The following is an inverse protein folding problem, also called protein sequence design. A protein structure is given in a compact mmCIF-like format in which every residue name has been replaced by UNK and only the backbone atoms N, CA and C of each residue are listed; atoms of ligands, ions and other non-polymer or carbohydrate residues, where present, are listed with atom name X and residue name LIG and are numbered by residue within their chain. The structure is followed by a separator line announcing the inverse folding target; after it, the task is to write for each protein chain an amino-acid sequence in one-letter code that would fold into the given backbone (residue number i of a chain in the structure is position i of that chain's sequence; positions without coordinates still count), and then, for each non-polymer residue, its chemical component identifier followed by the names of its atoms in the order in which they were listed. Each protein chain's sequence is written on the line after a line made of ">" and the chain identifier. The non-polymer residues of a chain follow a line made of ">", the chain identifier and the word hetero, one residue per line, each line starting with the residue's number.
data_IF_367167362979
#
_entry.id   IF_367167362979
#
_cell.length_a   1.000
_cell.length_b   1.000
_cell.length_c   1.000
_cell.angle_alpha   90.00
_cell.angle_beta   90.00
_cell.angle_gamma   90.00
#
_symmetry.space_group_name_H-M   'P 1'
#
loop_
_entity.id
_entity.type
_entity.pdbx_description
1 polymer ?
#
# COMPACT_ATOMS: atom_id res chain seq x y z
N UNK A 1 25.25 30.13 -24.38
CA UNK A 1 25.06 29.59 -23.30
C UNK A 1 23.73 28.95 -22.72
N UNK A 2 22.99 28.98 -23.64
CA UNK A 2 21.38 28.27 -22.97
C UNK A 2 21.11 27.11 -22.77
N UNK A 3 21.86 25.75 -23.53
CA UNK A 3 21.74 24.54 -23.54
C UNK A 3 21.97 23.86 -22.07
N UNK A 4 23.32 24.81 -21.56
CA UNK A 4 23.35 24.51 -19.71
C UNK A 4 22.45 24.96 -18.59
N UNK A 5 22.14 26.15 -19.23
CA UNK A 5 20.84 26.33 -18.20
C UNK A 5 19.44 25.88 -18.31
N UNK A 6 18.85 25.48 -19.73
CA UNK A 6 17.77 24.41 -19.80
C UNK A 6 18.04 23.02 -19.81
N UNK A 7 19.10 22.39 -19.52
CA UNK A 7 19.53 21.18 -19.12
C UNK A 7 19.77 21.30 -17.34
N UNK A 8 20.00 22.91 -16.92
CA UNK A 8 19.93 22.46 -15.37
C UNK A 8 18.37 22.52 -14.57
N UNK A 9 17.68 23.17 -15.76
CA UNK A 9 16.27 23.33 -15.22
C UNK A 9 15.78 22.45 -15.43
N UNK A 10 16.17 20.90 -16.59
CA UNK A 10 14.92 19.59 -16.54
C UNK A 10 15.25 18.75 -15.40
N UNK A 11 16.55 18.88 -15.05
CA UNK A 11 17.20 18.05 -14.20
C UNK A 11 16.73 18.57 -12.88
N UNK A 12 16.81 19.64 -12.43
CA UNK A 12 15.86 19.98 -11.22
C UNK A 12 14.23 19.57 -10.95
N UNK A 13 13.64 19.75 -12.61
CA UNK A 13 12.27 19.21 -12.24
C UNK A 13 12.51 17.73 -12.18
N UNK A 14 13.07 16.38 -12.49
CA UNK A 14 13.17 15.56 -12.69
C UNK A 14 13.23 15.00 -11.71
N UNK A 15 14.40 15.30 -10.56
CA UNK A 15 15.10 15.92 -9.36
C UNK A 15 13.60 16.01 -8.57
N UNK A 16 13.38 17.00 -8.58
CA UNK A 16 11.80 17.21 -7.74
C UNK A 16 10.28 15.99 -7.75
N UNK A 17 10.79 15.76 -9.08
CA UNK A 17 9.50 14.55 -9.41
C UNK A 17 9.76 13.35 -8.71
N UNK A 18 11.21 13.14 -8.71
CA UNK A 18 11.51 11.43 -8.04
C UNK A 18 11.90 11.70 -6.75
N UNK A 19 12.04 13.18 -5.63
CA UNK A 19 11.52 13.70 -4.78
C UNK A 19 10.18 13.26 -4.01
N UNK A 20 8.83 13.51 -4.97
CA UNK A 20 7.48 13.84 -4.79
C UNK A 20 7.00 12.43 -4.89
N UNK A 21 7.26 11.72 -5.23
CA UNK A 21 7.36 9.91 -6.09
C UNK A 21 8.07 9.57 -4.67
N UNK A 22 9.26 9.77 -3.78
CA UNK A 22 9.71 8.98 -2.38
C UNK A 22 8.94 9.33 -1.70
N UNK A 23 8.72 10.56 -1.50
CA UNK A 23 7.47 11.13 -0.61
C UNK A 23 6.23 10.37 0.19
N UNK A 24 5.85 10.36 -0.95
CA UNK A 24 4.21 8.86 -0.62
C UNK A 24 5.06 7.76 -0.32
N UNK A 25 6.09 7.23 -0.65
CA UNK A 25 6.45 5.54 -0.25
C UNK A 25 7.10 5.76 1.10
N UNK A 26 7.78 6.97 1.28
CA UNK A 26 8.69 7.08 2.95
C UNK A 26 7.42 7.73 3.58
N UNK A 27 6.37 7.84 3.55
CA UNK A 27 4.87 8.27 4.69
C UNK A 27 4.89 9.76 4.65
N UNK A 28 5.66 10.73 3.84
CA UNK A 28 5.62 11.92 4.38
C UNK A 28 3.68 12.31 4.40
N UNK A 29 3.19 13.72 4.36
CA UNK A 29 2.06 14.20 4.89
C UNK A 29 1.35 14.33 3.58
N UNK A 30 0.36 13.80 2.75
CA UNK A 30 0.36 13.61 1.69
C UNK A 30 -0.08 14.97 1.24
N UNK A 31 -0.42 15.88 2.10
CA UNK A 31 -1.12 17.32 1.75
C UNK A 31 0.12 17.88 1.32
N UNK A 32 1.09 18.03 1.95
CA UNK A 32 2.64 18.65 2.17
C UNK A 32 3.14 17.86 0.37
N UNK A 33 2.69 16.54 0.07
CA UNK A 33 3.71 16.58 -1.02
C UNK A 33 2.29 16.59 -2.53
N UNK A 34 1.05 16.95 -2.07
CA UNK A 34 0.39 17.00 -3.27
C UNK A 34 0.30 18.92 -3.24
N UNK A 35 0.94 19.60 -2.49
CA UNK A 35 1.52 20.90 -2.65
C UNK A 35 2.73 21.11 -3.48
N UNK A 36 3.64 20.21 -3.22
CA UNK A 36 5.01 20.50 -4.03
C UNK A 36 4.47 19.81 -5.24
N UNK A 37 3.92 18.38 -5.55
CA UNK A 37 3.62 18.28 -7.04
C UNK A 37 2.87 19.29 -8.01
N UNK A 38 1.64 20.16 -7.47
CA UNK A 38 0.97 20.87 -7.55
C UNK A 38 2.01 22.60 -8.17
N UNK A 39 3.19 22.47 -7.22
CA UNK A 39 4.09 23.33 -7.39
C UNK A 39 4.82 23.05 -8.72
N UNK A 40 5.49 22.03 -8.80
CA UNK A 40 6.25 21.21 -10.07
C UNK A 40 5.54 21.40 -11.26
N UNK A 41 4.42 20.70 -11.83
CA UNK A 41 3.08 21.25 -12.41
C UNK A 41 3.42 22.10 -12.79
N UNK A 42 2.89 23.38 -12.55
CA UNK A 42 2.81 25.13 -12.51
C UNK A 42 3.85 25.50 -12.90
N UNK A 43 5.27 24.74 -12.02
CA UNK A 43 6.91 25.56 -13.02
C UNK A 43 6.57 24.74 -14.53
N UNK A 44 6.57 23.39 -14.54
CA UNK A 44 6.79 22.48 -15.85
C UNK A 44 5.23 22.89 -16.88
N UNK A 45 4.66 23.53 -16.46
CA UNK A 45 3.41 24.05 -17.68
C UNK A 45 4.10 25.04 -18.20
N UNK A 46 4.29 26.20 -17.42
CA UNK A 46 4.86 27.59 -18.27
C UNK A 46 6.30 27.23 -19.17
N UNK A 47 6.97 26.23 -18.66
CA UNK A 47 8.27 25.78 -19.16
C UNK A 47 8.15 25.50 -20.50
N UNK A 48 6.84 24.93 -21.21
CA UNK A 48 6.29 24.54 -22.50
C UNK A 48 7.18 23.52 -23.29
N UNK A 49 7.95 23.29 -22.69
CA UNK A 49 9.33 22.07 -23.37
C UNK A 49 9.56 20.62 -23.19
N UNK A 50 8.55 20.31 -21.43
CA UNK A 50 8.13 18.82 -21.07
C UNK A 50 7.33 18.16 -20.74
N UNK A 51 6.77 17.31 -22.12
CA UNK A 51 5.05 16.84 -21.99
C UNK A 51 5.80 15.68 -21.53
N UNK A 52 6.65 15.05 -21.82
CA UNK A 52 6.76 14.05 -20.90
C UNK A 52 7.02 13.37 -19.24
N UNK A 53 8.25 14.40 -19.03
CA UNK A 53 7.94 14.71 -17.46
C UNK A 53 6.56 15.27 -16.60
N UNK A 54 6.24 15.89 -17.50
CA UNK A 54 4.86 16.32 -17.24
C UNK A 54 3.97 15.18 -16.66
N UNK A 55 3.69 14.38 -17.53
CA UNK A 55 2.97 13.19 -17.42
C UNK A 55 3.51 12.05 -16.47
N UNK A 56 4.38 12.19 -16.56
CA UNK A 56 4.75 11.50 -14.96
C UNK A 56 4.39 12.03 -13.67
N UNK A 57 4.70 13.30 -13.63
CA UNK A 57 4.41 13.91 -12.28
C UNK A 57 2.73 14.04 -12.32
N UNK A 58 1.79 13.87 -13.12
CA UNK A 58 0.31 13.88 -13.26
C UNK A 58 -0.12 12.37 -12.64
N UNK A 59 1.16 11.28 -13.18
CA UNK A 59 0.92 10.00 -12.58
C UNK A 59 0.88 10.47 -11.20
N UNK A 60 1.96 10.85 -10.71
CA UNK A 60 2.10 10.98 -8.99
C UNK A 60 0.93 11.76 -8.57
N UNK A 61 0.62 12.59 -9.42
CA UNK A 61 -0.55 13.33 -8.36
C UNK A 61 -2.01 12.06 -8.21
N UNK A 62 -2.32 11.87 -9.55
CA UNK A 62 -3.62 10.99 -9.52
C UNK A 62 -3.35 9.64 -8.40
N UNK A 63 -2.18 9.17 -8.06
CA UNK A 63 -1.66 8.09 -6.60
C UNK A 63 -2.14 9.22 -5.72
N UNK A 64 -1.20 10.17 -5.09
CA UNK A 64 -1.98 11.45 -4.22
C UNK A 64 -3.31 11.18 -3.96
N UNK A 65 -3.72 11.31 -4.95
CA UNK A 65 -5.27 11.91 -4.87
C UNK A 65 -6.32 10.79 -5.05
N UNK A 66 -6.01 9.49 -5.56
CA UNK A 66 -6.82 8.37 -4.89
C UNK A 66 -6.46 7.81 -3.36
N UNK A 67 -5.51 8.37 -2.68
CA UNK A 67 -5.30 7.96 -0.94
C UNK A 67 -6.12 8.57 -0.25
N UNK A 68 -6.67 10.30 -0.87
CA UNK A 68 -6.80 10.99 -0.31
C UNK A 68 -8.84 11.48 -0.57
N UNK A 69 -8.71 11.14 -1.75
CA UNK A 69 -10.43 10.66 -2.25
C UNK A 69 -10.62 9.57 -2.71
N UNK A 70 -12.11 10.00 -2.34
CA UNK A 70 -12.75 8.35 -3.15
C UNK A 70 -13.16 8.56 -4.63
N UNK A 71 -12.17 9.39 -5.29
CA UNK A 71 -12.32 9.78 -6.68
C UNK A 71 -11.64 8.67 -7.70
N UNK A 72 -12.52 8.05 -8.53
CA UNK A 72 -12.24 7.17 -9.62
C UNK A 72 -11.27 8.07 -10.43
N UNK A 73 -9.96 7.10 -10.19
CA UNK A 73 -8.65 7.71 -10.67
C UNK A 73 -8.33 6.38 -11.96
N UNK A 74 -8.77 5.50 -11.91
CA UNK A 74 -8.63 4.03 -12.32
C UNK A 74 -9.07 4.44 -14.02
N UNK A 75 -9.81 5.12 -14.36
CA UNK A 75 -10.45 4.83 -15.59
C UNK A 75 -9.83 6.20 -16.77
N UNK A 76 -9.33 7.48 -16.17
CA UNK A 76 -8.16 8.04 -16.36
C UNK A 76 -6.34 7.23 -16.86
N UNK A 77 -6.06 6.60 -15.69
CA UNK A 77 -4.64 5.43 -15.85
C UNK A 77 -4.83 4.59 -17.37
N UNK A 78 -6.46 3.73 -17.01
CA UNK A 78 -6.81 2.84 -18.45
C UNK A 78 -6.34 3.37 -19.09
N UNK A 79 -6.77 5.07 -19.97
CA UNK A 79 -7.10 5.68 -20.96
C UNK A 79 -5.31 5.89 -20.77
N UNK A 80 -4.55 6.67 -20.05
CA UNK A 80 -3.17 6.76 -20.45
C UNK A 80 -2.71 5.25 -20.73
N UNK A 81 -2.62 3.55 -20.54
CA UNK A 81 -2.60 2.80 -20.76
C UNK A 81 -2.62 2.32 -22.47
N UNK A 82 -3.84 2.90 -23.03
CA UNK A 82 -4.25 2.72 -24.09
C UNK A 82 -3.73 3.70 -25.12
N UNK A 83 -3.47 4.96 -24.38
CA UNK A 83 -2.47 5.37 -25.75
C UNK A 83 -0.64 5.28 -25.51
N UNK A 84 -0.68 4.67 -24.67
CA UNK A 84 1.06 4.50 -24.43
C UNK A 84 1.26 3.14 -25.54
N UNK A 85 0.05 2.35 -25.17
CA UNK A 85 0.24 1.37 -26.06
C UNK A 85 0.09 0.97 -27.66
N UNK A 86 -0.46 2.73 -28.27
CA UNK A 86 -0.34 3.18 -29.64
C UNK A 86 0.96 3.81 -29.74
N UNK A 87 1.28 4.13 -28.69
CA UNK A 87 2.54 5.69 -29.25
C UNK A 87 4.27 5.20 -29.07
N UNK A 88 3.79 3.43 -28.41
CA UNK A 88 5.00 2.44 -28.33
C UNK A 88 5.95 3.37 -27.05
N UNK A 89 5.92 4.21 -26.62
CA UNK A 89 6.21 4.73 -25.08
C UNK A 89 6.72 3.63 -24.46
N UNK A 90 7.43 2.87 -24.15
CA UNK A 90 7.16 1.92 -23.21
C UNK A 90 7.64 2.09 -21.74
N UNK A 91 8.49 3.47 -21.71
CA UNK A 91 9.14 3.89 -20.00
C UNK A 91 7.82 4.65 -19.09
N UNK A 92 6.65 5.01 -20.48
CA UNK A 92 5.34 5.81 -19.78
C UNK A 92 4.52 4.37 -19.48
N UNK A 93 4.40 4.07 -20.15
CA UNK A 93 3.64 2.48 -19.98
C UNK A 93 4.04 1.90 -18.86
N UNK A 94 5.04 1.46 -18.51
CA UNK A 94 5.83 0.95 -17.18
C UNK A 94 5.32 1.77 -15.70
N UNK A 95 5.42 3.19 -16.16
CA UNK A 95 5.21 3.95 -15.31
C UNK A 95 4.02 3.99 -14.86
N UNK A 96 3.01 4.11 -15.85
CA UNK A 96 1.79 4.29 -15.68
C UNK A 96 0.84 2.96 -15.08
N UNK A 97 1.63 1.82 -15.20
CA UNK A 97 1.27 0.43 -15.06
C UNK A 97 1.40 0.08 -13.46
N UNK A 98 2.66 0.60 -12.85
CA UNK A 98 3.06 0.73 -11.90
C UNK A 98 2.01 1.91 -10.75
N UNK A 99 1.79 2.46 -11.26
CA UNK A 99 0.60 3.52 -10.74
C UNK A 99 -0.47 2.72 -10.60
N UNK A 100 -1.29 2.28 -11.51
CA UNK A 100 -2.13 1.33 -11.77
C UNK A 100 -2.09 0.63 -10.54
N UNK A 101 -1.28 0.26 -10.35
CA UNK A 101 -1.01 -1.50 -9.47
C UNK A 101 -1.22 -0.88 -7.71
N UNK A 102 -0.67 0.35 -7.70
CA UNK A 102 -0.40 0.90 -6.35
C UNK A 102 -2.07 1.18 -6.11
N UNK A 103 -2.83 1.90 -7.18
CA UNK A 103 -4.18 2.22 -6.64
C UNK A 103 -4.98 1.30 -6.73
N UNK A 104 -4.90 0.18 -7.31
CA UNK A 104 -5.61 -1.13 -7.22
C UNK A 104 -5.38 -2.10 -5.75
N UNK A 105 -3.99 -1.72 -5.23
CA UNK A 105 -3.13 -2.21 -4.17
C UNK A 105 -4.38 -1.90 -2.91
N UNK A 106 -4.20 -0.95 -3.16
CA UNK A 106 -4.85 0.54 -1.81
C UNK A 106 -6.20 0.34 -1.67
N UNK A 107 -6.70 0.14 -3.06
CA UNK A 107 -8.35 -0.09 -3.14
C UNK A 107 -8.36 -1.39 -3.11
N UNK A 108 -8.20 -2.58 -2.36
CA UNK A 108 -7.99 -3.74 -2.79
C UNK A 108 -8.86 -4.44 -3.70
N UNK A 109 -8.57 -3.89 -4.93
CA UNK A 109 -9.21 -4.44 -6.37
C UNK A 109 -8.16 -5.57 -6.51
N UNK A 110 -8.33 -6.66 -6.01
CA UNK A 110 -7.03 -7.73 -6.40
C UNK A 110 -7.39 -8.33 -7.73
N UNK A 111 -8.75 -8.38 -8.39
CA UNK A 111 -9.32 -8.72 -9.83
C UNK A 111 -8.11 -7.61 -10.84
N UNK A 112 -7.90 -6.67 -10.90
CA UNK A 112 -7.07 -6.04 -11.54
C UNK A 112 -5.64 -5.65 -11.17
N UNK A 113 -4.87 -6.52 -10.42
CA UNK A 113 -3.95 -6.72 -10.27
C UNK A 113 -3.17 -8.30 -10.65
N UNK A 114 -3.94 -9.30 -10.52
CA UNK A 114 -3.56 -10.21 -11.75
C UNK A 114 -2.98 -10.28 -13.14
N UNK A 115 -3.30 -9.28 -13.97
CA UNK A 115 -2.81 -8.78 -14.61
C UNK A 115 -1.36 -8.43 -14.68
N UNK A 116 -1.36 -7.24 -13.64
CA UNK A 116 0.08 -6.32 -13.27
C UNK A 116 1.10 -7.37 -12.57
N UNK A 117 0.35 -8.06 -11.66
CA UNK A 117 1.62 -8.94 -11.06
C UNK A 117 2.44 -9.73 -12.60
N UNK A 118 2.13 -9.76 -14.05
CA UNK A 118 2.88 -10.52 -14.51
C UNK A 118 4.08 -9.59 -15.17
N UNK A 119 3.91 -8.18 -14.46
CA UNK A 119 4.89 -7.09 -15.26
C UNK A 119 6.50 -7.32 -14.61
N UNK A 120 7.09 -6.82 -15.90
CA UNK A 120 8.61 -7.20 -15.21
C UNK A 120 8.99 -5.31 -15.21
N UNK A 121 9.03 -4.53 -14.27
CA UNK A 121 9.52 -3.24 -13.97
C UNK A 121 10.82 -3.42 -14.12
N UNK A 122 11.74 -2.58 -14.83
CA UNK A 122 12.75 -2.18 -15.12
C UNK A 122 13.54 -0.55 -14.34
N UNK A 123 12.38 -0.10 -13.58
CA UNK A 123 12.38 1.23 -12.74
C UNK A 123 12.81 0.70 -11.30
N UNK A 124 13.97 0.53 -10.77
CA UNK A 124 14.73 0.30 -9.90
C UNK A 124 14.06 0.25 -8.80
N UNK A 125 13.45 1.97 -7.88
CA UNK A 125 12.94 2.29 -6.84
C UNK A 125 11.26 1.54 -6.99
N UNK A 126 10.78 1.63 -8.46
CA UNK A 126 9.44 1.47 -8.16
C UNK A 126 9.28 -0.17 -8.25
N UNK A 127 10.60 -1.49 -8.53
CA UNK A 127 10.98 -2.03 -8.43
C UNK A 127 10.59 -2.83 -7.34
N UNK A 128 10.88 -2.01 -6.02
CA UNK A 128 11.48 -2.45 -4.98
C UNK A 128 10.23 -2.36 -3.98
N UNK A 129 9.36 -1.01 -4.61
CA UNK A 129 8.07 -1.13 -3.53
C UNK A 129 6.67 -2.22 -4.22
N UNK A 130 7.07 -2.53 -5.98
CA UNK A 130 6.54 -3.66 -6.71
C UNK A 130 6.91 -4.79 -5.58
N UNK A 131 7.55 -5.28 -5.49
CA UNK A 131 7.89 -6.27 -4.58
C UNK A 131 7.41 -6.44 -3.32
N UNK A 132 7.55 -5.14 -2.45
CA UNK A 132 6.88 -5.38 -0.95
C UNK A 132 5.53 -5.62 -1.39
N UNK A 133 4.49 -4.84 -2.08
CA UNK A 133 3.00 -4.75 -1.89
C UNK A 133 2.90 -6.69 -3.25
N UNK A 134 3.44 -6.76 -3.97
CA UNK A 134 3.55 -8.13 -4.55
C UNK A 134 3.61 -9.10 -3.32
N UNK A 135 4.71 -9.41 -2.45
CA UNK A 135 4.55 -10.54 -1.52
C UNK A 135 3.41 -10.86 -0.85
N UNK A 136 3.39 -9.08 -0.30
CA UNK A 136 2.12 -9.10 0.54
C UNK A 136 0.41 -9.95 -0.12
N UNK A 137 0.61 -9.61 -1.41
CA UNK A 137 -0.02 -10.23 -2.36
C UNK A 137 -0.44 -12.04 -2.16
N UNK A 138 0.63 -12.13 -2.73
CA UNK A 138 1.31 -13.50 -2.91
C UNK A 138 0.93 -14.39 -1.62
N UNK A 139 1.25 -13.96 -0.31
CA UNK A 139 0.90 -14.45 0.43
C UNK A 139 -0.40 -14.66 1.20
N UNK A 140 -1.18 -13.28 0.78
CA UNK A 140 -2.49 -13.33 0.93
C UNK A 140 -3.24 -14.68 -0.31
N UNK A 141 -2.75 -14.70 -1.08
CA UNK A 141 -3.50 -15.64 -2.14
C UNK A 141 -3.03 -17.04 -2.04
N UNK A 142 -2.05 -17.07 -1.57
CA UNK A 142 -1.98 -18.57 -0.86
C UNK A 142 -3.17 -19.04 0.22
N UNK A 143 -2.62 -18.01 1.07
CA UNK A 143 -4.15 -18.60 2.17
C UNK A 143 -5.42 -18.75 1.56
N UNK A 144 -5.67 -17.82 0.71
CA UNK A 144 -7.18 -18.04 -0.16
C UNK A 144 -7.43 -19.40 -0.97
N UNK A 145 -6.08 -19.95 -1.19
CA UNK A 145 -5.95 -21.45 -1.94
C UNK A 145 -5.66 -21.62 -2.84
N UNK A 146 -5.17 -20.11 -3.57
CA UNK A 146 -4.98 -19.90 -5.17
C UNK A 146 -3.70 -20.68 -5.70
N UNK A 147 -3.46 -21.61 -4.47
CA UNK A 147 -1.83 -22.42 -4.88
C UNK A 147 -0.35 -22.57 -4.27
N UNK A 148 0.31 -23.29 -4.43
CA UNK A 148 2.22 -22.87 -3.98
C UNK A 148 2.77 -22.03 -4.41
N UNK A 149 2.45 -22.16 -6.00
CA UNK A 149 3.34 -20.83 -6.62
C UNK A 149 3.42 -19.39 -6.01
N UNK A 150 2.27 -19.35 -5.12
CA UNK A 150 2.01 -17.48 -4.96
C UNK A 150 2.89 -18.24 -3.41
N UNK A 151 2.91 -19.06 -2.72
CA UNK A 151 4.09 -19.40 -1.76
C UNK A 151 5.44 -18.72 -2.03
N UNK A 152 5.89 -19.37 -2.93
CA UNK A 152 6.98 -19.48 -3.94
C UNK A 152 7.08 -17.87 -4.17
N UNK A 153 6.62 -16.97 -4.50
CA UNK A 153 6.84 -15.88 -5.19
C UNK A 153 6.44 -14.94 -3.96
N UNK A 154 5.80 -15.30 -2.58
CA UNK A 154 5.69 -14.14 -1.93
C UNK A 154 7.18 -14.57 -1.14
N UNK A 155 7.88 -15.61 -0.92
CA UNK A 155 9.30 -16.29 -0.49
C UNK A 155 10.02 -15.41 -1.36
N UNK A 156 10.22 -15.29 -2.53
CA UNK A 156 11.23 -14.03 -3.36
C UNK A 156 11.20 -13.44 -3.17
N UNK A 157 10.10 -12.66 -3.01
CA UNK A 157 9.74 -10.71 -2.59
C UNK A 157 10.70 -11.08 -1.10
N UNK A 158 10.14 -11.89 0.08
CA UNK A 158 11.05 -12.10 1.32
C UNK A 158 12.48 -11.77 1.40
N UNK A 159 13.10 -13.00 0.80
CA UNK A 159 14.43 -12.66 0.87
C UNK A 159 15.04 -11.48 -0.33
N UNK A 160 14.59 -10.79 -1.31
CA UNK A 160 14.87 -9.63 -1.16
C UNK A 160 14.97 -8.49 -0.39
N UNK A 161 13.78 -8.55 0.61
CA UNK A 161 13.60 -7.54 1.57
C UNK A 161 14.74 -7.98 2.49
N UNK A 162 14.82 -9.22 2.92
CA UNK A 162 16.11 -9.20 3.75
C UNK A 162 17.34 -8.80 2.97
N UNK A 163 17.84 -8.97 2.22
CA UNK A 163 18.92 -8.21 1.48
C UNK A 163 18.84 -6.89 2.16
N UNK A 164 17.88 -5.99 0.82
CA UNK A 164 17.86 -4.81 1.07
C UNK A 164 17.61 -4.08 2.79
N UNK A 165 17.03 -4.76 4.03
CA UNK A 165 17.26 -4.48 5.28
C UNK A 165 18.45 -4.31 5.27
N UNK A 166 19.23 -5.61 5.29
CA UNK A 166 20.84 -5.37 5.73
C UNK A 166 21.29 -4.42 5.15
N UNK A 167 21.24 -3.47 3.98
CA UNK A 167 21.44 -2.26 3.20
C UNK A 167 21.36 -1.18 3.75
N UNK A 168 19.85 -1.03 4.12
CA UNK A 168 19.17 0.08 4.95
C UNK A 168 17.92 -0.22 5.60
N UNK A 169 18.20 -0.69 7.14
CA UNK A 169 17.27 -0.85 8.13
C UNK A 169 16.09 0.23 8.03
N UNK A 170 16.47 1.24 8.47
CA UNK A 170 15.89 2.62 8.40
C UNK A 170 14.56 2.74 7.47
N UNK A 171 14.71 2.09 6.18
CA UNK A 171 13.74 2.40 4.95
C UNK A 171 13.05 0.86 4.95
N UNK A 172 13.81 -0.41 5.29
CA UNK A 172 13.02 -1.61 4.68
C UNK A 172 12.79 -2.77 6.02
N UNK A 173 13.23 -2.35 6.96
CA UNK A 173 13.14 -3.22 8.36
C UNK A 173 11.50 -3.52 8.82
N UNK A 174 10.76 -2.52 8.35
CA UNK A 174 9.41 -2.77 9.14
C UNK A 174 9.32 -3.40 7.88
N UNK A 175 9.01 -3.12 6.16
CA UNK A 175 8.60 -3.87 5.21
C UNK A 175 9.42 -5.24 5.22
N UNK A 176 10.11 -5.37 5.61
CA UNK A 176 10.49 -7.31 5.85
C UNK A 176 9.72 -7.81 6.82
N UNK A 177 9.67 -6.66 8.33
CA UNK A 177 8.87 -7.75 9.17
C UNK A 177 6.92 -7.62 8.96
N UNK A 178 6.76 -6.72 7.62
CA UNK A 178 5.23 -7.49 7.66
C UNK A 178 5.40 -8.49 6.38
N UNK A 179 6.78 -8.94 5.44
CA UNK A 179 6.84 -9.69 4.50
C UNK A 179 6.45 -10.82 5.70
N UNK A 180 7.91 -11.15 6.60
CA UNK A 180 7.56 -11.89 7.89
C UNK A 180 6.35 -12.45 8.68
N UNK A 181 5.73 -11.38 8.79
CA UNK A 181 4.39 -11.40 9.45
C UNK A 181 3.44 -12.41 8.61
N UNK A 182 3.18 -11.97 7.46
CA UNK A 182 2.40 -12.51 6.30
C UNK A 182 2.72 -14.01 6.20
N UNK A 183 4.17 -14.34 5.95
CA UNK A 183 5.02 -15.49 5.79
C UNK A 183 4.15 -16.38 7.39
N UNK A 184 4.62 -15.94 8.07
CA UNK A 184 4.14 -16.97 9.41
C UNK A 184 2.82 -17.11 9.54
N UNK A 185 1.75 -15.69 9.32
CA UNK A 185 0.29 -16.71 8.95
C UNK A 185 0.11 -16.81 8.07
N UNK A 186 0.96 -17.65 7.09
CA UNK A 186 0.52 -18.47 5.54
C UNK A 186 1.27 -19.89 6.31
N UNK A 187 2.28 -19.91 6.96
CA UNK A 187 2.57 -21.61 7.56
C UNK A 187 1.94 -21.63 9.04
N UNK A 188 1.01 -20.60 9.12
CA UNK A 188 -0.09 -21.05 10.29
C UNK A 188 0.42 -20.85 11.28
N UNK A 189 1.58 -20.53 11.73
CA UNK A 189 2.30 -20.01 13.18
C UNK A 189 1.94 -18.59 13.91
N UNK A 190 0.70 -18.75 14.09
CA UNK A 190 -0.22 -17.68 14.96
C UNK A 190 1.01 -16.62 15.52
N UNK A 191 1.73 -17.55 16.66
CA UNK A 191 2.54 -16.51 17.44
C UNK A 191 3.74 -15.85 16.87
N UNK A 192 4.55 -16.36 15.70
CA UNK A 192 5.14 -15.53 15.60
C UNK A 192 4.59 -14.07 14.37
N UNK A 193 3.43 -14.80 13.67
CA UNK A 193 3.04 -13.70 12.95
C UNK A 193 2.40 -12.49 13.66
N UNK A 194 1.89 -12.32 14.85
CA UNK A 194 1.28 -11.59 15.66
C UNK A 194 2.72 -10.92 16.65
N UNK A 195 3.85 -11.34 16.83
CA UNK A 195 5.13 -10.82 17.02
C UNK A 195 5.25 -9.95 15.76
N UNK A 196 5.49 -9.92 14.85
CA UNK A 196 6.07 -9.86 13.34
C UNK A 196 5.09 -8.61 12.99
N UNK A 197 3.92 -8.65 12.86
CA UNK A 197 2.95 -7.60 12.59
C UNK A 197 3.08 -6.44 14.09
N UNK A 198 3.63 -6.94 15.19
CA UNK A 198 3.50 -5.83 16.40
C UNK A 198 4.66 -5.41 16.15
N UNK A 199 6.06 -5.82 16.02
CA UNK A 199 7.54 -5.57 15.53
C UNK A 199 7.30 -3.73 14.25
N UNK A 200 6.57 -4.70 13.31
CA UNK A 200 6.79 -4.28 11.66
C UNK A 200 5.91 -2.49 12.29
N UNK A 201 4.49 -2.72 13.01
CA UNK A 201 3.70 -1.16 13.36
C UNK A 201 5.04 -0.13 14.42
N UNK A 202 5.41 -0.94 15.23
CA UNK A 202 6.57 -0.79 16.26
C UNK A 202 7.68 0.20 15.06
N UNK A 203 8.48 -0.31 14.64
CA UNK A 203 9.52 -0.21 14.12
C UNK A 203 9.07 0.87 12.85
N UNK A 204 8.12 0.71 11.95
CA UNK A 204 7.65 1.92 10.99
C UNK A 204 7.40 2.85 11.89
N UNK A 205 6.87 3.44 13.00
CA UNK A 205 6.91 4.66 13.96
C UNK A 205 7.94 4.91 14.21
N UNK A 206 8.98 4.27 14.81
CA UNK A 206 10.10 4.67 15.26
C UNK A 206 11.36 5.51 14.19
N UNK A 207 10.85 4.82 12.63
CA UNK A 207 11.64 5.14 11.46
C UNK A 207 10.76 6.30 11.30
N UNK A 208 9.51 7.08 11.24
CA UNK A 208 8.88 8.06 10.63
C UNK A 208 8.09 7.26 9.19
N UNK A 209 8.27 6.13 9.05
CA UNK A 209 7.28 5.68 7.84
C UNK A 209 5.74 5.26 8.44
N UNK A 210 5.12 6.59 8.33
CA UNK A 210 3.59 6.44 9.08
C UNK A 210 2.34 5.54 8.27
N UNK A 211 2.87 5.45 7.00
CA UNK A 211 2.22 4.08 5.63
C UNK A 211 2.58 3.24 6.03
N UNK A 212 3.79 2.87 6.43
CA UNK A 212 4.06 1.37 6.61
C UNK A 212 3.45 0.86 8.34
N UNK A 213 3.52 2.01 9.09
CA UNK A 213 2.84 1.97 10.42
C UNK A 213 1.10 1.58 10.29
N UNK A 214 0.36 2.06 9.06
CA UNK A 214 -0.90 2.39 9.24
C UNK A 214 -1.17 0.94 8.36
N UNK A 215 -0.36 0.59 7.43
CA UNK A 215 -0.59 -0.82 6.25
C UNK A 215 0.01 -1.96 7.51
N UNK A 216 0.70 -2.07 8.58
CA UNK A 216 1.00 -2.95 9.16
C UNK A 216 -0.38 -3.22 10.65
N UNK A 217 -0.88 -2.34 11.06
CA UNK A 217 -1.65 -1.89 12.06
C UNK A 217 -3.04 -2.85 10.74
N UNK A 218 -3.30 -2.34 9.93
CA UNK A 218 -4.31 -2.73 8.73
C UNK A 218 -4.08 -4.16 8.58
N UNK A 219 -3.13 -4.60 8.05
CA UNK A 219 -3.22 -6.15 7.93
C UNK A 219 -3.06 -7.15 9.46
N UNK A 220 -2.29 -6.58 10.45
CA UNK A 220 -2.54 -7.28 11.18
C UNK A 220 -3.76 -7.50 12.16
N UNK A 221 -5.08 -6.30 12.24
CA UNK A 221 -5.90 -6.19 12.46
C UNK A 221 -6.69 -7.66 11.49
N UNK A 222 -6.49 -7.36 9.91
CA UNK A 222 -7.35 -8.14 9.37
C UNK A 222 -6.66 -10.05 9.24
N UNK A 223 -5.40 -9.67 9.76
CA UNK A 223 -5.30 -11.30 10.35
C UNK A 223 -5.82 -11.86 11.54
N UNK A 224 -6.17 -10.45 12.80
CA UNK A 224 -6.67 -10.97 13.90
C UNK A 224 -8.27 -12.02 13.58
N UNK A 225 -9.14 -10.50 12.64
CA UNK A 225 -10.10 -10.97 12.29
C UNK A 225 -10.06 -12.65 11.72
N UNK A 226 -9.13 -12.99 10.95
CA UNK A 226 -9.41 -14.40 10.27
C UNK A 226 -9.15 -15.59 11.34
N UNK A 227 -8.17 -15.63 12.46
CA UNK A 227 -8.17 -16.37 13.89
C UNK A 227 -9.22 -15.82 14.91
N UNK A 228 -10.47 -14.99 14.06
CA UNK A 228 -11.54 -14.93 15.19
C UNK A 228 -11.05 -13.88 16.39
N UNK A 229 -10.04 -13.43 16.35
CA UNK A 229 -9.49 -12.10 17.93
C UNK A 229 -10.11 -11.03 17.27
N UNK A 230 -11.39 -10.71 17.45
CA UNK A 230 -12.38 -9.45 16.86
C UNK A 230 -11.62 -8.69 17.76
N UNK A 231 -11.50 -8.87 19.16
CA UNK A 231 -11.38 -7.47 20.27
C UNK A 231 -9.95 -6.60 19.98
N UNK A 232 -8.89 -7.75 19.99
CA UNK A 232 -7.73 -7.06 19.41
C UNK A 232 -7.55 -6.47 18.01
N UNK A 233 -8.57 -6.88 16.94
CA UNK A 233 -8.17 -6.65 15.58
C UNK A 233 -9.30 -4.66 15.84
N UNK A 234 -10.10 -4.96 16.29
CA UNK A 234 -10.55 -3.38 16.47
C UNK A 234 -9.93 -2.20 17.35
N UNK A 235 -8.75 -3.22 18.11
CA UNK A 235 -7.67 -2.18 18.53
C UNK A 235 -7.12 -1.62 17.52
N UNK A 236 -6.03 -2.77 16.77
CA UNK A 236 -5.57 -2.85 15.77
C UNK A 236 -6.00 -1.82 14.37
N UNK A 237 -7.39 -2.15 14.24
CA UNK A 237 -7.80 -1.12 12.96
C UNK A 237 -7.89 0.41 13.51
N UNK A 238 -7.99 0.98 14.58
CA UNK A 238 -7.95 2.07 15.03
C UNK A 238 -6.69 2.98 15.18
N UNK A 239 -5.43 1.59 15.56
CA UNK A 239 -4.38 2.19 14.97
C UNK A 239 -4.28 2.63 13.68
N UNK A 240 -4.46 1.65 13.07
CA UNK A 240 -4.39 1.92 11.39
C UNK A 240 -4.93 3.04 11.02
N UNK A 241 -6.41 3.25 11.37
CA UNK A 241 -7.68 4.55 11.48
C UNK A 241 -6.40 5.46 11.66
N UNK A 242 -5.88 6.21 12.63
CA UNK A 242 -5.21 7.24 13.59
C UNK A 242 -3.49 7.08 12.09
N UNK A 243 -3.09 6.37 11.80
CA UNK A 243 -2.03 6.29 11.33
C UNK A 243 -2.50 6.87 10.05
N UNK A 244 -3.63 6.36 9.11
CA UNK A 244 -3.60 6.80 7.88
C UNK A 244 -4.06 8.41 7.77
N UNK A 245 -4.60 8.82 9.00
CA UNK A 245 -5.40 10.38 9.60
C UNK A 245 -3.62 11.10 9.33
N UNK A 246 -2.64 10.43 10.20
CA UNK A 246 -1.54 11.22 10.12
C UNK A 246 -1.15 11.70 8.85
N UNK A 247 -1.06 10.45 8.64
CA UNK A 247 -0.46 10.63 7.18
C UNK A 247 -1.05 11.37 5.98
N UNK A 248 -2.56 11.25 6.07
CA UNK A 248 -3.72 12.45 4.90
C UNK A 248 -3.73 11.42 4.15
N UNK A 249 -3.91 10.36 4.33
CA UNK A 249 -4.75 8.99 3.52
C UNK A 249 -6.33 9.12 3.90
N UNK A 250 -7.06 10.13 4.08
CA UNK A 250 -8.40 10.32 3.67
C UNK A 250 -9.46 9.14 3.58
N UNK A 251 -8.98 8.78 2.42
CA UNK A 251 -9.72 7.93 1.45
C UNK A 251 -9.58 6.45 2.25
N UNK A 252 -8.82 5.81 2.71
CA UNK A 252 -7.99 4.67 3.19
C UNK A 252 -8.59 4.57 4.64
N UNK A 253 -8.38 6.08 5.40
CA UNK A 253 -8.92 6.00 7.08
C UNK A 253 -10.50 5.68 7.00
N UNK A 254 -10.94 6.26 5.89
CA UNK A 254 -12.64 5.92 5.95
C UNK A 254 -13.16 4.42 5.50
N UNK A 255 -12.20 3.58 4.48
CA UNK A 255 -12.10 1.91 4.55
C UNK A 255 -12.10 1.27 5.64
N UNK A 256 -10.82 2.19 6.55
CA UNK A 256 -10.50 0.99 7.96
C UNK A 256 -11.34 1.32 8.95
N UNK A 257 -11.88 2.64 8.87
CA UNK A 257 -13.06 2.89 9.95
C UNK A 257 -14.59 2.24 9.46
N UNK A 258 -14.48 2.15 7.91
CA UNK A 258 -16.15 0.90 7.88
C UNK A 258 -15.94 -0.59 8.13
N UNK A 259 -14.85 -0.94 8.31
CA UNK A 259 -14.58 -2.37 8.26
C UNK A 259 -14.67 -2.73 9.68
N UNK A 260 -14.20 -1.74 10.24
CA UNK A 260 -13.77 -1.71 11.82
C UNK A 260 -15.57 -1.59 12.53
N UNK A 261 -15.83 -1.05 12.02
CA UNK A 261 -17.81 -0.71 12.14
C UNK A 261 -18.57 -1.77 11.91
N UNK A 262 -18.30 -2.47 11.08
CA UNK A 262 -18.68 -3.88 10.78
C UNK A 262 -18.50 -4.53 10.83
N UNK A 263 -17.08 -4.83 11.51
CA UNK A 263 -16.56 -6.45 12.89
C UNK A 263 -17.34 -5.78 13.85
N UNK A 264 -17.55 -4.29 14.36
CA UNK A 264 -18.39 -4.57 15.53
C UNK A 264 -19.42 -4.64 15.52
N UNK A 265 -20.58 -4.41 14.89
CA UNK A 265 -21.76 -4.86 14.57
C UNK A 265 -22.01 -6.25 13.95
N UNK A 266 -21.22 -6.77 13.93
CA UNK A 266 -21.43 -8.68 13.65
C UNK A 266 -21.02 -8.77 15.00
N UNK A 267 -19.56 -8.60 16.34
CA UNK A 267 -19.42 -9.29 17.10
C UNK A 267 -20.65 -9.02 18.14
N UNK A 268 -20.79 -7.51 18.52
CA UNK A 268 -22.08 -7.65 18.92
C UNK A 268 -23.28 -8.13 18.82
N UNK A 269 -24.11 -9.27 17.63
CA UNK A 269 -24.70 -9.46 17.53
C UNK A 269 -24.67 -11.49 17.66
N UNK A 270 -23.39 -11.94 17.92
CA UNK A 270 -22.61 -12.91 18.11
C UNK A 270 -22.61 -12.88 19.72
N UNK A 271 -22.56 -12.01 20.11
CA UNK A 271 -22.50 -11.84 21.76
C UNK A 271 -24.27 -12.19 22.25
N UNK A 272 -24.65 -11.33 21.25
CA UNK A 272 -26.82 -11.54 21.70
C UNK A 272 -27.32 -12.92 21.38
N UNK A 273 -26.52 -13.25 20.54
CA UNK A 273 -27.07 -14.61 20.03
C UNK A 273 -26.80 -16.08 21.38
N UNK A 274 -25.19 -15.68 21.70
CA UNK A 274 -24.73 -16.52 22.78
C UNK A 274 -25.01 -16.50 23.56
N UNK A 275 -25.45 -15.52 24.21
CA UNK A 275 -26.53 -15.49 25.34
C UNK A 275 -27.59 -16.05 25.49
N UNK A 276 -28.54 -15.89 24.29
CA UNK A 276 -29.99 -16.58 24.14
C UNK A 276 -29.69 -18.18 24.43
N UNK A 277 -29.28 -18.48 24.04
CA UNK A 277 -29.15 -20.00 24.47
C UNK A 277 -29.18 -20.67 25.56
N UNK A 278 -28.74 -20.40 26.65
CA UNK A 278 -28.66 -21.10 28.01
C UNK A 278 -30.39 -21.53 28.24
N UNK A 279 -29.80 -22.68 28.22
CA UNK A 279 -31.21 -23.68 28.61
C UNK A 279 -31.22 -23.44 29.94
N UNK A 280 -32.08 -22.60 30.78
CA UNK A 280 -32.55 -23.19 31.96
C UNK A 280 -32.31 -24.77 32.38
N UNK A 281 -31.40 -24.99 33.19
CA UNK A 281 -31.33 -26.32 33.79
C UNK A 281 -32.76 -25.78 35.10
N UNK A 282 -34.00 -26.28 34.66
CA UNK A 282 -35.28 -26.63 35.56
C UNK A 282 -34.53 -27.89 35.96
N UNK A 283 -33.74 -27.61 38.00
CA UNK A 283 -33.86 -28.87 38.63
C UNK A 283 -35.46 -29.22 39.06
N UNK A 284 -35.85 -30.20 38.58
CA UNK A 284 -37.03 -30.65 38.78
C UNK A 284 -37.64 -31.26 40.02
N UNK A 285 -38.23 -31.67 40.84
CA UNK A 285 -38.69 -32.23 41.86
C UNK A 285 -37.39 -33.06 43.30
#
# INVERSE_FOLDING_TARGET
>A
NEALRSGDAENAYESLRFISALSVLTGEKLSTVLVSIDNVISHMTKAKKMKQSLQLILLDKLLVTSLMSSDEVGPTIDALIEKHKTTNQAWDMELTLYTRFFVAFWNEALFTLNDLLSMNLKVQLKYVYFKFYHGIIAFQQYRNGEGEEWLDQGKDCLEKFKVWSSLSAANFESKLLILEAEYQASEADISAAKTMFQSAARVARNNGLINDQALACKLYGQFLISIVEYQEAISWLNLSKSSFKDWGATHLLKQVENKRQTLIRENNLQDVKTSSCNPKHDLGC
#
